data_IF_093801124913
#
_entry.id   IF_093801124913
#
_cell.length_a   1.000
_cell.length_b   1.000
_cell.length_c   1.000
_cell.angle_alpha   90.00
_cell.angle_beta   90.00
_cell.angle_gamma   90.00
#
_symmetry.space_group_name_H-M   'P 1'
#
loop_
_entity.id
_entity.type
_entity.pdbx_description
1 polymer ?
#
# COMPACT_ATOMS: atom_id res chain seq x y z
N UNK A 1 3.35 -7.46 -20.56
CA UNK A 1 2.04 -6.20 -20.71
C UNK A 1 1.01 -7.21 -22.17
N UNK A 2 1.23 -8.64 -22.80
CA UNK A 2 0.80 -8.91 -23.80
C UNK A 2 0.08 -10.46 -23.77
N UNK A 3 0.33 -11.14 -22.12
CA UNK A 3 -0.30 -12.18 -21.81
C UNK A 3 -1.16 -12.48 -20.51
N UNK A 4 -1.11 -11.22 -20.02
CA UNK A 4 -2.30 -11.68 -19.07
C UNK A 4 -3.65 -11.26 -19.15
N UNK A 5 -4.10 -11.25 -20.94
CA UNK A 5 -5.64 -10.74 -21.58
C UNK A 5 -5.95 -12.19 -22.13
N UNK A 6 -4.96 -12.92 -22.50
CA UNK A 6 -5.41 -14.18 -23.14
C UNK A 6 -6.17 -15.56 -22.45
N UNK A 7 -5.33 -15.43 -21.02
CA UNK A 7 -5.81 -16.79 -20.59
C UNK A 7 -7.29 -16.82 -20.10
N UNK A 8 -8.39 -15.32 -20.15
CA UNK A 8 -9.59 -15.34 -20.14
C UNK A 8 -10.39 -15.18 -21.23
N UNK A 9 -9.93 -16.03 -22.49
CA UNK A 9 -10.99 -15.55 -23.64
C UNK A 9 -11.58 -16.92 -24.05
N UNK A 10 -11.01 -18.09 -23.20
CA UNK A 10 -11.81 -19.35 -23.85
C UNK A 10 -13.15 -20.55 -23.14
N UNK A 11 -13.38 -19.17 -22.45
CA UNK A 11 -14.49 -19.85 -21.86
C UNK A 11 -16.00 -18.99 -22.23
N UNK A 12 -16.37 -18.47 -23.67
CA UNK A 12 -17.56 -18.44 -24.40
C UNK A 12 -18.56 -19.42 -23.55
N UNK A 13 -19.61 -18.60 -22.99
CA UNK A 13 -20.94 -19.16 -22.53
C UNK A 13 -22.08 -18.44 -23.33
N UNK A 14 -22.50 -19.07 -24.05
CA UNK A 14 -23.91 -18.77 -24.96
C UNK A 14 -24.99 -18.15 -23.65
N UNK A 15 -25.91 -16.92 -23.71
CA UNK A 15 -26.82 -16.86 -22.85
C UNK A 15 -27.39 -15.09 -22.81
N UNK A 16 -28.18 -14.46 -23.99
CA UNK A 16 -28.58 -13.41 -24.17
C UNK A 16 -29.23 -13.46 -22.72
N UNK A 17 -28.91 -11.69 -22.56
CA UNK A 17 -30.03 -10.63 -22.74
C UNK A 17 -29.66 -9.17 -22.30
N UNK A 18 -30.07 -8.60 -23.77
CA UNK A 18 -29.52 -7.11 -23.46
C UNK A 18 -31.02 -6.36 -22.84
N UNK A 19 -30.26 -5.46 -21.84
CA UNK A 19 -31.22 -4.87 -21.50
C UNK A 19 -30.48 -3.40 -21.54
N UNK A 20 -31.61 -2.49 -22.32
CA UNK A 20 -31.45 -1.25 -23.05
C UNK A 20 -31.81 -0.42 -21.62
N UNK A 21 -30.82 0.66 -20.97
CA UNK A 21 -31.51 1.46 -20.44
C UNK A 21 -31.15 2.44 -20.40
N UNK A 22 -31.72 3.29 -20.72
CA UNK A 22 -31.46 4.89 -21.05
C UNK A 22 -30.88 5.75 -20.21
N UNK A 23 -29.77 6.24 -21.19
CA UNK A 23 -29.37 7.71 -20.67
C UNK A 23 -30.08 9.09 -20.52
N UNK A 24 -30.49 9.17 -19.91
CA UNK A 24 -30.66 10.75 -19.21
C UNK A 24 -29.58 11.21 -19.06
N UNK A 25 -29.77 12.57 -19.66
CA UNK A 25 -28.96 13.37 -19.90
C UNK A 25 -29.06 14.46 -19.09
N UNK A 26 -29.16 14.82 -17.62
CA UNK A 26 -29.60 16.08 -16.98
C UNK A 26 -28.32 16.81 -17.38
N UNK A 27 -28.52 17.72 -18.64
CA UNK A 27 -27.88 18.98 -18.51
C UNK A 27 -29.26 20.25 -18.96
N UNK A 28 -29.53 21.28 -18.27
CA UNK A 28 -30.21 22.30 -18.50
C UNK A 28 -30.37 22.98 -17.11
N UNK A 29 -29.73 23.92 -17.35
CA UNK A 29 -29.96 25.49 -17.72
C UNK A 29 -31.59 26.07 -17.02
N UNK A 30 -31.01 26.75 -16.01
CA UNK A 30 -32.04 27.29 -15.37
C UNK A 30 -31.36 29.01 -15.64
N UNK A 31 -32.23 29.36 -17.06
CA UNK A 31 -32.65 30.98 -16.91
C UNK A 31 -33.38 30.99 -17.10
N UNK A 32 -34.03 31.76 -15.84
CA UNK A 32 -35.34 32.77 -15.52
C UNK A 32 -34.84 33.86 -15.04
N UNK A 33 -35.52 34.79 -16.05
CA UNK A 33 -34.82 36.15 -16.15
C UNK A 33 -36.21 36.74 -15.31
N UNK A 34 -35.99 37.24 -14.00
CA UNK A 34 -36.75 38.50 -14.02
C UNK A 34 -36.12 39.50 -13.78
N UNK A 35 -36.58 40.88 -14.47
CA UNK A 35 -35.80 42.30 -14.51
C UNK A 35 -36.28 43.02 -13.09
N UNK A 36 -35.05 43.03 -12.82
CA UNK A 36 -35.27 44.62 -11.85
C UNK A 36 -33.75 44.93 -11.31
N UNK A 37 -33.07 45.95 -11.94
CA UNK A 37 -31.61 45.96 -10.92
C UNK A 37 -30.58 46.03 -11.65
N UNK A 38 -30.07 47.13 -12.33
CA UNK A 38 -28.18 47.53 -12.80
C UNK A 38 -27.68 47.35 -12.30
N UNK A 39 -26.99 46.04 -12.05
CA UNK A 39 -25.43 46.46 -10.89
C UNK A 39 -24.55 45.38 -12.23
N UNK A 40 -23.71 46.05 -12.84
CA UNK A 40 -22.83 45.30 -13.54
C UNK A 40 -21.32 44.82 -13.19
N UNK A 41 -21.84 43.70 -12.26
CA UNK A 41 -20.92 43.55 -11.54
C UNK A 41 -20.28 42.39 -12.60
N UNK A 42 -19.28 42.63 -12.95
CA UNK A 42 -18.21 42.03 -13.63
C UNK A 42 -17.53 41.48 -12.52
N UNK A 43 -17.60 39.29 -12.86
CA UNK A 43 -17.89 38.28 -12.53
C UNK A 43 -16.13 38.70 -12.20
N UNK A 44 -15.96 38.98 -11.13
CA UNK A 44 -13.90 39.16 -10.69
C UNK A 44 -14.41 37.62 -9.85
N UNK A 45 -13.65 36.73 -10.79
CA UNK A 45 -12.83 35.52 -10.19
C UNK A 45 -12.52 35.80 -9.08
N UNK A 46 -13.13 35.12 -7.88
CA UNK A 46 -12.81 35.62 -6.23
C UNK A 46 -10.61 35.66 -6.54
N UNK A 47 -10.22 36.38 -6.07
CA UNK A 47 -8.60 35.74 -5.78
C UNK A 47 -8.49 34.46 -5.19
N UNK A 48 -8.92 34.12 -4.57
CA UNK A 48 -9.58 32.47 -4.27
C UNK A 48 -9.65 31.45 -5.13
N UNK A 49 -10.30 31.64 -6.44
CA UNK A 49 -10.48 30.52 -7.32
C UNK A 49 -9.35 31.03 -8.67
N UNK A 50 -8.89 32.35 -8.58
CA UNK A 50 -7.50 32.67 -9.63
C UNK A 50 -6.56 32.23 -9.10
N UNK A 51 -6.12 32.09 -7.58
CA UNK A 51 -5.29 31.10 -6.52
C UNK A 51 -5.33 29.68 -6.88
N UNK A 52 -6.38 29.03 -6.96
CA UNK A 52 -6.58 27.81 -7.11
C UNK A 52 -6.04 27.11 -8.33
N UNK A 53 -6.70 28.07 -9.12
CA UNK A 53 -6.43 27.68 -10.91
C UNK A 53 -5.21 27.84 -11.07
N UNK A 54 -4.26 29.03 -10.73
CA UNK A 54 -2.94 29.36 -10.72
C UNK A 54 -2.19 27.55 -9.89
N UNK A 55 -2.49 27.12 -8.61
CA UNK A 55 -1.90 26.03 -8.22
C UNK A 55 -2.25 24.72 -9.15
N UNK A 56 -3.18 24.47 -9.11
CA UNK A 56 -3.50 23.81 -10.04
C UNK A 56 -3.05 23.35 -11.87
N UNK A 57 -2.95 24.49 -12.40
CA UNK A 57 -1.95 24.50 -13.67
C UNK A 57 -0.71 23.40 -13.90
N UNK A 58 0.06 23.30 -12.93
CA UNK A 58 0.66 22.70 -13.00
C UNK A 58 0.60 21.26 -12.86
N UNK A 59 -0.58 20.64 -12.25
CA UNK A 59 -0.80 19.08 -12.22
C UNK A 59 -0.96 18.51 -13.59
N UNK A 60 -1.14 17.03 -13.37
CA UNK A 60 -1.55 16.16 -14.46
C UNK A 60 -2.59 16.47 -14.97
N UNK A 61 -3.54 17.06 -14.62
CA UNK A 61 -5.34 17.08 -14.55
C UNK A 61 -5.59 18.42 -13.89
N UNK A 62 -5.26 19.41 -14.65
CA UNK A 62 -5.60 20.73 -14.44
C UNK A 62 -6.92 20.94 -13.74
N UNK A 63 -7.93 20.90 -14.96
CA UNK A 63 -9.70 20.68 -14.90
C UNK A 63 -10.11 20.23 -13.71
N UNK A 64 -9.22 19.11 -13.15
CA UNK A 64 -9.58 18.24 -12.47
C UNK A 64 -9.55 18.55 -11.04
N UNK A 65 -8.29 18.88 -10.70
CA UNK A 65 -7.72 19.75 -9.73
C UNK A 65 -8.43 20.79 -8.95
N UNK A 66 -8.97 21.58 -9.72
CA UNK A 66 -9.85 22.73 -9.47
C UNK A 66 -11.17 22.46 -9.82
N UNK A 67 -11.80 21.74 -10.29
CA UNK A 67 -13.56 21.92 -10.53
C UNK A 67 -13.37 20.72 -9.41
N UNK A 68 -12.79 19.92 -8.82
CA UNK A 68 -12.75 19.34 -7.14
C UNK A 68 -12.92 20.02 -5.94
N UNK A 69 -12.45 21.35 -6.57
CA UNK A 69 -12.11 21.97 -5.00
C UNK A 69 -13.18 23.46 -5.28
N UNK A 70 -13.66 23.87 -6.27
CA UNK A 70 -14.56 24.94 -6.83
C UNK A 70 -15.66 24.95 -6.02
N UNK A 71 -16.43 24.06 -5.80
CA UNK A 71 -17.65 23.86 -4.88
C UNK A 71 -17.22 24.62 -3.38
N UNK A 72 -16.25 24.28 -2.76
CA UNK A 72 -15.60 23.88 -1.11
C UNK A 72 -15.05 25.74 -1.64
N UNK A 73 -14.63 26.27 -2.44
CA UNK A 73 -14.16 27.66 -2.40
C UNK A 73 -15.86 28.63 -2.71
N UNK A 74 -16.68 28.12 -3.71
CA UNK A 74 -17.89 28.87 -3.83
C UNK A 74 -18.82 28.72 -2.67
N UNK A 75 -18.64 28.02 -1.95
CA UNK A 75 -19.04 27.32 -0.10
C UNK A 75 -18.02 28.39 0.92
N UNK A 76 -17.43 29.48 0.44
CA UNK A 76 -17.10 30.29 1.60
C UNK A 76 -15.66 29.94 2.36
N UNK A 77 -15.17 28.60 1.97
CA UNK A 77 -13.65 28.73 1.65
C UNK A 77 -12.62 29.22 1.54
N UNK A 78 -11.95 29.89 2.64
CA UNK A 78 -10.44 30.78 2.39
C UNK A 78 -9.60 30.38 1.66
N UNK A 79 -9.21 30.71 0.20
CA UNK A 79 -7.63 30.19 -0.07
C UNK A 79 -7.01 31.27 -0.40
N UNK A 80 -5.72 31.04 0.65
CA UNK A 80 -5.07 32.48 0.53
C UNK A 80 -3.13 31.52 0.11
N UNK A 81 -3.17 30.73 0.09
CA UNK A 81 -1.99 29.74 -0.23
C UNK A 81 -1.91 28.43 -0.78
N UNK A 82 -0.84 28.16 -1.87
CA UNK A 82 -1.25 27.06 -2.13
C UNK A 82 -1.15 25.63 -1.55
N UNK A 83 -0.93 25.98 0.09
CA UNK A 83 -1.03 24.74 1.02
C UNK A 83 -2.70 25.06 1.28
N UNK A 84 -3.46 25.92 1.02
CA UNK A 84 -4.83 25.70 1.31
C UNK A 84 -5.54 25.29 0.12
N UNK A 85 -5.30 25.04 -1.17
CA UNK A 85 -5.63 24.29 -2.29
C UNK A 85 -5.67 22.99 -1.74
N UNK A 86 -3.94 22.63 -0.94
CA UNK A 86 -3.67 21.05 -0.71
C UNK A 86 -4.72 20.53 0.14
N UNK A 87 -4.77 21.17 1.09
CA UNK A 87 -5.69 20.89 2.73
C UNK A 87 -6.98 20.47 1.85
N UNK A 88 -7.74 21.55 1.01
CA UNK A 88 -8.68 21.64 0.58
C UNK A 88 -8.98 20.42 -0.54
N UNK A 89 -8.25 20.00 -1.05
CA UNK A 89 -8.12 19.07 -2.00
C UNK A 89 -7.88 17.16 -1.12
N UNK A 90 -7.25 17.71 -0.27
CA UNK A 90 -7.01 16.32 0.85
C UNK A 90 -8.55 16.26 1.64
N UNK A 91 -9.52 17.10 2.19
CA UNK A 91 -10.44 16.95 3.06
C UNK A 91 -11.27 16.67 1.27
N UNK A 92 -11.58 16.84 0.70
CA UNK A 92 -13.15 16.60 -0.52
C UNK A 92 -12.23 15.18 -0.76
N UNK A 93 -11.32 14.79 -0.69
CA UNK A 93 -10.84 13.42 -0.96
C UNK A 93 -10.86 12.34 0.49
N UNK A 94 -10.81 13.03 1.30
CA UNK A 94 -11.41 11.88 2.21
C UNK A 94 -12.64 12.05 2.89
N UNK A 95 -13.69 13.04 2.59
CA UNK A 95 -15.08 12.81 2.38
C UNK A 95 -15.39 12.15 1.46
N UNK A 96 -14.72 12.25 0.88
CA UNK A 96 -15.17 11.02 -0.66
C UNK A 96 -14.76 9.54 -0.74
N UNK A 97 -13.54 9.26 0.61
CA UNK A 97 -13.21 8.47 1.13
C UNK A 97 -13.68 7.58 1.86
N UNK A 98 -14.39 8.37 2.98
CA UNK A 98 -15.55 8.24 3.86
C UNK A 98 -16.83 7.73 2.98
N UNK A 99 -17.21 8.72 2.17
CA UNK A 99 -18.94 8.28 1.68
C UNK A 99 -18.65 6.67 1.00
N UNK A 100 -17.29 6.37 0.13
CA UNK A 100 -17.47 5.11 -0.27
C UNK A 100 -17.63 3.99 0.87
N UNK A 101 -16.65 4.41 1.72
CA UNK A 101 -16.14 3.34 3.00
C UNK A 101 -17.52 3.04 3.23
N UNK A 102 -18.01 4.11 3.86
CA UNK A 102 -19.78 3.92 4.43
C UNK A 102 -20.73 2.97 3.58
N UNK A 103 -20.75 3.65 2.10
CA UNK A 103 -21.76 2.99 0.94
C UNK A 103 -21.23 1.08 0.77
N UNK A 104 -20.01 0.44 1.31
CA UNK A 104 -19.17 -0.34 0.83
C UNK A 104 -19.93 -1.08 2.17
N UNK A 105 -19.38 -0.86 3.14
CA UNK A 105 -20.54 -1.10 4.74
C UNK A 105 -21.83 -1.64 4.33
N UNK A 106 -22.40 -0.21 3.70
CA UNK A 106 -24.09 -0.54 3.71
C UNK A 106 -24.19 -1.57 2.96
N UNK A 107 -23.11 -1.79 1.49
CA UNK A 107 -23.37 -2.71 0.71
C UNK A 107 -23.59 -4.30 1.06
N UNK A 108 -22.39 -4.64 2.03
CA UNK A 108 -21.61 -5.80 2.80
C UNK A 108 -22.99 -6.24 3.45
N UNK A 109 -23.72 -5.61 4.25
CA UNK A 109 -24.67 -5.75 5.71
C UNK A 109 -26.12 -5.61 4.75
N UNK A 110 -26.07 -5.22 3.83
CA UNK A 110 -27.71 -4.93 3.42
C UNK A 110 -27.66 -6.60 2.90
N UNK A 111 -29.01 -7.17 3.32
CA UNK A 111 -29.64 -8.45 3.07
C UNK A 111 -30.02 -8.82 1.39
N UNK A 112 -30.04 -7.23 0.85
CA UNK A 112 -30.51 -7.46 -0.88
C UNK A 112 -29.64 -7.72 -1.87
N UNK A 113 -28.53 -7.84 -1.40
CA UNK A 113 -26.88 -8.31 -1.96
C UNK A 113 -26.52 -9.62 -2.33
N UNK A 114 -26.97 -9.75 -3.75
CA UNK A 114 -26.82 -11.33 -3.60
C UNK A 114 -25.21 -11.47 -4.20
N UNK A 115 -24.36 -11.09 -3.44
CA UNK A 115 -23.03 -11.35 -4.12
C UNK A 115 -22.58 -13.07 -3.66
N UNK A 116 -21.49 -13.06 -4.96
CA UNK A 116 -20.86 -14.63 -4.39
C UNK A 116 -19.89 -14.53 -3.10
N UNK A 117 -19.59 -15.49 -2.67
CA UNK A 117 -18.84 -15.81 -1.66
C UNK A 117 -17.28 -14.59 -2.13
N UNK A 118 -16.78 -14.67 -3.42
CA UNK A 118 -15.57 -14.30 -3.93
C UNK A 118 -15.94 -12.91 -3.76
N UNK A 119 -17.08 -12.28 -4.12
CA UNK A 119 -17.07 -10.90 -4.07
C UNK A 119 -17.41 -10.17 -2.54
N UNK A 120 -18.27 -11.04 -1.76
CA UNK A 120 -17.78 -10.56 -0.23
C UNK A 120 -16.55 -10.58 0.35
N UNK A 121 -15.69 -11.61 -0.16
CA UNK A 121 -14.37 -11.08 0.55
C UNK A 121 -13.47 -9.97 -0.23
N UNK A 122 -14.02 -9.99 -1.70
CA UNK A 122 -13.21 -8.80 -2.31
C UNK A 122 -13.02 -7.44 -2.07
N UNK A 123 -15.00 -7.63 -1.28
CA UNK A 123 -15.41 -5.85 -0.81
C UNK A 123 -14.87 -5.80 0.72
N UNK A 124 -14.52 -7.14 1.34
CA UNK A 124 -14.01 -6.67 2.81
C UNK A 124 -12.44 -6.26 2.72
N UNK A 125 -11.74 -6.71 1.72
CA UNK A 125 -10.39 -6.30 1.62
C UNK A 125 -10.32 -4.90 1.31
N UNK A 126 -11.31 -4.36 0.34
CA UNK A 126 -11.78 -3.12 -0.55
C UNK A 126 -11.96 -2.16 0.99
N UNK A 127 -12.96 -2.76 1.73
CA UNK A 127 -13.04 -1.72 3.21
C UNK A 127 -11.78 -1.58 3.88
N UNK A 128 -11.12 -2.92 4.09
CA UNK A 128 -9.85 -2.85 4.57
C UNK A 128 -8.88 -1.43 4.05
N UNK A 129 -8.51 -1.85 2.85
CA UNK A 129 -7.53 -0.94 2.14
C UNK A 129 -8.22 0.68 2.17
N UNK A 130 -9.55 0.75 2.31
CA UNK A 130 -9.90 2.04 2.24
C UNK A 130 -9.87 2.82 3.83
N UNK A 131 -9.87 1.93 4.82
CA UNK A 131 -9.48 2.10 6.11
C UNK A 131 -7.85 2.67 6.46
N UNK A 132 -7.31 1.84 5.49
CA UNK A 132 -5.88 2.24 5.31
C UNK A 132 -5.19 3.62 4.56
N UNK A 133 -6.19 3.38 3.53
CA UNK A 133 -6.02 4.74 2.83
C UNK A 133 -6.66 6.19 3.57
N UNK A 134 -7.38 6.41 4.33
CA UNK A 134 -7.69 7.07 5.29
C UNK A 134 -7.20 7.37 6.26
N UNK A 135 -6.08 6.41 6.89
CA UNK A 135 -4.87 6.56 7.74
C UNK A 135 -3.90 7.65 7.19
N UNK A 136 -3.82 7.00 5.72
CA UNK A 136 -2.50 7.64 5.38
C UNK A 136 -3.26 9.24 4.92
N UNK A 137 -3.97 9.75 4.30
CA UNK A 137 -4.64 10.89 4.11
C UNK A 137 -4.59 11.79 5.24
N UNK A 138 -5.36 11.45 6.77
CA UNK A 138 -5.28 12.04 7.58
C UNK A 138 -3.97 12.71 8.39
N UNK A 139 -2.97 11.64 7.61
CA UNK A 139 -1.38 11.72 8.20
C UNK A 139 -0.92 12.26 7.23
N UNK A 140 -1.42 12.34 6.07
CA UNK A 140 -0.50 13.89 5.42
C UNK A 140 -1.50 14.73 5.57
N UNK A 141 -2.56 15.32 6.26
CA UNK A 141 -2.89 16.27 6.94
C UNK A 141 -2.40 16.70 8.02
N UNK A 142 -2.20 16.17 8.68
CA UNK A 142 -0.96 16.45 10.30
C UNK A 142 0.61 16.52 9.52
N UNK A 143 0.54 15.98 9.03
CA UNK A 143 2.58 16.20 8.51
C UNK A 143 2.09 17.52 7.67
N UNK A 144 1.41 18.10 7.18
CA UNK A 144 1.00 19.36 6.57
C UNK A 144 0.81 20.52 7.14
N UNK A 145 0.36 19.78 8.47
CA UNK A 145 0.21 21.01 9.14
C UNK A 145 1.47 21.45 10.29
N UNK A 146 2.28 20.54 10.09
CA UNK A 146 3.65 20.11 10.76
C UNK A 146 4.38 21.11 10.39
N UNK A 147 4.32 20.82 8.83
CA UNK A 147 5.45 22.16 7.87
C UNK A 147 5.22 24.09 8.54
N UNK A 148 6.71 24.76 8.63
CA UNK A 148 7.59 24.48 8.53
C UNK A 148 8.63 23.31 9.45
N UNK A 149 7.92 22.64 10.24
CA UNK A 149 8.52 22.67 11.90
C UNK A 149 9.07 21.41 11.86
N UNK A 150 10.24 20.81 12.38
CA UNK A 150 10.65 19.63 12.47
C UNK A 150 11.40 18.96 11.29
N UNK A 151 11.15 19.26 10.34
CA UNK A 151 11.83 18.36 9.24
C UNK A 151 12.29 19.72 8.15
N UNK A 152 13.44 19.19 7.02
CA UNK A 152 13.62 19.91 6.12
C UNK A 152 11.96 19.79 4.88
N UNK A 153 12.55 20.64 3.53
CA UNK A 153 11.06 21.11 2.98
C UNK A 153 11.15 19.69 2.34
N UNK A 154 12.59 19.07 2.20
CA UNK A 154 12.46 18.24 1.26
C UNK A 154 12.37 16.58 1.48
N UNK A 155 12.11 16.62 3.21
CA UNK A 155 12.14 15.30 4.22
C UNK A 155 10.44 15.26 4.31
N UNK A 156 9.69 16.37 4.19
CA UNK A 156 8.21 16.87 4.36
C UNK A 156 7.79 16.58 2.74
N UNK A 157 8.23 17.16 1.83
CA UNK A 157 7.90 16.64 0.38
C UNK A 157 7.90 15.28 0.40
N UNK A 158 8.95 14.40 0.58
CA UNK A 158 9.19 12.95 0.40
C UNK A 158 7.90 12.17 1.25
N UNK A 159 7.85 12.62 2.42
CA UNK A 159 6.86 12.09 3.28
C UNK A 159 5.21 12.16 2.72
N UNK A 160 5.26 13.53 2.51
CA UNK A 160 3.61 13.67 1.61
C UNK A 160 3.96 12.67 0.32
N UNK A 161 4.60 12.76 -0.44
CA UNK A 161 4.28 11.70 -1.44
C UNK A 161 4.22 10.35 -1.20
N UNK A 162 4.72 10.20 -0.38
CA UNK A 162 5.19 8.56 0.23
C UNK A 162 3.22 8.02 0.50
N UNK A 163 3.28 8.88 1.69
CA UNK A 163 1.55 8.65 2.01
C UNK A 163 0.82 8.98 0.97
N UNK A 164 0.44 9.49 0.06
CA UNK A 164 -0.18 9.72 -0.82
C UNK A 164 0.08 8.45 -1.98
N UNK A 165 1.01 8.50 -1.93
CA UNK A 165 1.57 6.93 -3.13
C UNK A 165 0.77 5.83 -2.48
N UNK A 166 0.81 5.70 -1.28
CA UNK A 166 0.49 4.59 -0.53
C UNK A 166 -1.43 5.02 -0.50
N UNK A 167 -1.81 5.61 -0.28
CA UNK A 167 -3.65 5.80 -0.59
C UNK A 167 -3.55 5.29 -2.16
N UNK A 168 -3.05 6.21 -2.69
CA UNK A 168 -3.76 5.93 -4.14
C UNK A 168 -3.30 4.20 -4.41
N UNK A 169 -2.22 3.69 -3.69
CA UNK A 169 -1.72 1.64 -3.96
C UNK A 169 -2.75 0.92 -3.25
N UNK A 170 -3.46 1.57 -2.28
CA UNK A 170 -4.46 0.70 -1.31
C UNK A 170 -6.05 0.77 -2.21
N UNK A 171 -6.15 1.58 -3.31
CA UNK A 171 -7.61 1.93 -3.87
C UNK A 171 -7.31 1.15 -5.32
N UNK A 172 -6.30 0.54 -5.40
CA UNK A 172 -5.76 -0.06 -6.62
C UNK A 172 -6.11 -1.50 -7.05
N UNK A 173 -6.16 -1.99 -5.82
CA UNK A 173 -6.39 -3.95 -5.60
C UNK A 173 -7.75 -4.87 -6.52
N UNK A 174 -8.24 -3.27 -6.60
CA UNK A 174 -9.94 -3.78 -7.67
C UNK A 174 -9.78 -3.92 -9.14
N UNK A 175 -8.57 -3.55 -9.75
CA UNK A 175 -8.72 -3.79 -11.51
C UNK A 175 -8.76 -5.29 -11.80
N UNK A 176 -8.43 -5.89 -10.92
CA UNK A 176 -9.22 -7.54 -11.73
C UNK A 176 -10.64 -7.71 -11.83
N UNK A 177 -11.72 -7.79 -11.20
CA UNK A 177 -12.28 -8.29 -11.06
C UNK A 177 -14.26 -7.80 -11.06
N UNK A 178 -14.25 -6.61 -10.78
CA UNK A 178 -15.56 -6.15 -10.69
C UNK A 178 -15.78 -4.59 -11.86
N UNK A 179 -16.09 -5.41 -13.02
CA UNK A 179 -16.56 -4.14 -14.23
C UNK A 179 -18.27 -3.45 -13.76
N UNK A 180 -18.93 -4.30 -13.10
CA UNK A 180 -20.08 -3.45 -13.25
C UNK A 180 -20.50 -2.71 -12.15
N UNK A 181 -19.99 -2.95 -10.90
CA UNK A 181 -20.77 -2.19 -10.21
C UNK A 181 -20.03 -0.92 -10.06
N UNK A 182 -18.91 -0.24 -10.59
CA UNK A 182 -17.95 0.22 -10.03
C UNK A 182 -17.99 1.67 -11.20
N UNK A 183 -18.97 1.28 -11.88
CA UNK A 183 -18.96 2.69 -13.52
C UNK A 183 -20.14 4.17 -12.96
N UNK A 184 -20.05 4.27 -11.71
CA UNK A 184 -20.55 5.40 -11.44
C UNK A 184 -20.11 6.11 -10.15
N UNK A 185 -19.25 5.50 -8.97
CA UNK A 185 -18.56 5.98 -8.25
C UNK A 185 -17.18 5.32 -8.28
N UNK A 186 -16.08 5.25 -9.19
CA UNK A 186 -14.74 4.94 -9.21
C UNK A 186 -13.97 6.14 -10.08
N UNK A 187 -15.21 6.82 -10.82
CA UNK A 187 -14.04 7.86 -11.71
C UNK A 187 -13.91 8.96 -10.85
N UNK A 188 -14.99 9.94 -9.96
CA UNK A 188 -14.33 10.67 -9.08
C UNK A 188 -13.79 10.73 -8.48
N UNK A 189 -13.06 9.35 -8.22
CA UNK A 189 -12.03 9.25 -6.87
C UNK A 189 -10.37 8.99 -6.90
N UNK A 190 -9.70 8.23 -7.85
CA UNK A 190 -8.49 8.12 -8.60
C UNK A 190 -7.89 9.57 -9.37
N UNK A 191 -8.66 10.29 -9.06
CA UNK A 191 -8.86 11.73 -10.00
C UNK A 191 -8.01 12.61 -8.99
N UNK A 192 -8.29 12.92 -7.95
CA UNK A 192 -8.05 13.37 -6.34
C UNK A 192 -6.84 12.96 -5.86
N UNK A 193 -6.42 12.28 -5.99
CA UNK A 193 -5.05 12.09 -5.08
C UNK A 193 -3.74 12.10 -5.85
N UNK A 194 -4.12 12.04 -7.18
CA UNK A 194 -3.18 12.28 -7.91
C UNK A 194 -2.52 13.95 -8.05
N UNK A 195 -2.99 14.82 -7.89
CA UNK A 195 -3.11 16.25 -7.36
C UNK A 195 -1.80 16.52 -6.28
N UNK A 196 -2.10 15.86 -5.06
CA UNK A 196 -0.88 16.45 -4.09
C UNK A 196 0.26 15.83 -4.22
N UNK A 197 0.52 14.32 -4.99
CA UNK A 197 2.06 14.09 -5.38
C UNK A 197 3.02 14.99 -5.71
N UNK A 198 1.98 16.04 -7.03
CA UNK A 198 2.90 16.68 -7.39
C UNK A 198 3.49 18.17 -7.22
N UNK A 199 2.37 18.70 -6.19
CA UNK A 199 3.26 19.98 -5.60
C UNK A 199 4.24 20.06 -4.56
N UNK A 200 5.09 18.18 -4.08
CA UNK A 200 5.41 18.12 -3.53
C UNK A 200 6.63 17.77 -4.48
N UNK A 201 6.70 17.59 -5.74
CA UNK A 201 7.62 17.27 -6.79
C UNK A 201 8.31 18.85 -7.66
N UNK A 202 7.35 19.81 -7.08
CA UNK A 202 8.07 22.00 -7.79
C UNK A 202 9.72 21.73 -6.89
N UNK A 203 10.23 20.69 -5.87
CA UNK A 203 10.63 21.49 -5.29
C UNK A 203 12.05 19.66 -5.93
N UNK A 204 11.68 19.02 -6.59
CA UNK A 204 12.70 17.83 -6.77
C UNK A 204 12.85 18.29 -8.44
N UNK A 205 13.05 18.93 -8.81
CA UNK A 205 13.35 19.09 -10.51
C UNK A 205 14.73 20.09 -10.09
N UNK A 206 14.84 20.54 -9.11
CA UNK A 206 16.32 21.03 -9.09
C UNK A 206 17.50 19.97 -8.59
N UNK A 207 17.08 18.77 -8.10
CA UNK A 207 17.61 17.94 -7.53
C UNK A 207 18.18 16.73 -9.34
N UNK A 208 17.16 17.20 -10.06
CA UNK A 208 17.75 15.74 -11.49
C UNK A 208 18.90 16.93 -11.99
N UNK A 209 19.44 17.62 -11.69
CA UNK A 209 21.11 18.60 -11.31
C UNK A 209 22.24 17.81 -11.08
N UNK A 210 21.26 17.35 -10.01
CA UNK A 210 22.34 17.25 -8.67
C UNK A 210 22.56 15.56 -7.99
N UNK A 211 22.82 14.70 -8.69
CA UNK A 211 22.86 13.73 -8.21
C UNK A 211 22.05 12.23 -7.77
N UNK A 212 22.26 11.67 -8.75
CA UNK A 212 21.06 10.23 -7.90
C UNK A 212 22.26 9.51 -7.42
N UNK A 213 21.94 9.60 -5.64
CA UNK A 213 22.76 9.01 -4.58
C UNK A 213 22.39 7.82 -4.37
N UNK A 214 23.03 7.06 -4.82
CA UNK A 214 22.83 4.94 -4.69
C UNK A 214 23.09 5.53 -3.52
N UNK A 215 22.55 4.10 -2.30
CA UNK A 215 22.90 3.72 -0.67
C UNK A 215 24.60 3.48 -1.53
N UNK A 216 25.73 4.03 -0.48
CA UNK A 216 26.86 3.31 0.15
C UNK A 216 27.12 2.19 0.55
N UNK A 217 28.13 1.40 0.28
CA UNK A 217 28.16 0.03 1.40
C UNK A 217 28.17 0.42 2.60
N UNK A 218 27.01 -0.91 3.36
CA UNK A 218 26.98 -0.25 4.66
C UNK A 218 26.17 0.66 5.35
N UNK A 219 25.45 1.36 4.21
CA UNK A 219 24.62 2.60 4.13
C UNK A 219 23.37 2.25 4.54
N UNK A 220 23.08 1.93 5.88
CA UNK A 220 21.10 2.24 6.34
C UNK A 220 20.61 3.32 5.79
N UNK A 221 19.06 2.95 5.61
CA UNK A 221 18.37 4.51 5.45
C UNK A 221 18.66 5.69 6.28
N UNK A 222 17.90 6.64 5.94
CA UNK A 222 18.15 7.76 6.69
C UNK A 222 17.18 7.57 7.82
N UNK A 223 16.16 7.72 7.12
CA UNK A 223 15.15 7.52 7.87
C UNK A 223 15.17 6.49 9.15
N UNK A 224 16.18 5.83 9.34
CA UNK A 224 16.43 4.59 10.67
C UNK A 224 16.39 5.19 11.25
N UNK A 225 16.58 5.55 12.89
CA UNK A 225 17.01 6.00 13.81
C UNK A 225 18.74 4.61 14.57
N UNK A 226 19.61 5.20 14.69
CA UNK A 226 20.62 4.26 15.63
C UNK A 226 20.14 3.37 16.31
N UNK A 227 19.31 3.65 17.29
CA UNK A 227 18.93 2.94 18.23
C UNK A 227 18.14 1.27 17.23
N UNK A 228 17.42 1.23 16.17
CA UNK A 228 16.63 0.08 15.86
C UNK A 228 17.82 -0.08 14.66
N UNK A 229 18.78 0.52 14.13
CA UNK A 229 19.93 -0.27 13.25
C UNK A 229 20.68 -0.98 14.45
N UNK A 230 20.86 -0.08 16.03
CA UNK A 230 21.49 -1.38 16.77
C UNK A 230 21.11 -2.84 17.05
N UNK A 231 19.33 -2.55 17.43
CA UNK A 231 19.18 -3.43 17.69
C UNK A 231 18.82 -4.57 16.46
N UNK A 232 18.89 -4.14 15.43
CA UNK A 232 18.62 -4.55 13.88
C UNK A 232 20.23 -5.90 14.26
N UNK A 233 21.27 -5.30 14.76
CA UNK A 233 22.64 -5.70 14.13
C UNK A 233 23.18 -6.50 15.74
N UNK A 234 22.82 -6.10 16.88
CA UNK A 234 23.13 -6.78 17.65
C UNK A 234 23.13 -8.07 18.11
N UNK A 235 24.07 -8.74 18.84
CA UNK A 235 24.09 -9.97 19.12
C UNK A 235 22.95 -10.59 20.14
N UNK A 236 22.46 -9.58 20.84
CA UNK A 236 21.51 -9.83 22.03
C UNK A 236 20.51 -8.50 22.35
N UNK A 237 19.32 -8.70 22.34
CA UNK A 237 18.10 -7.61 22.68
C UNK A 237 17.46 -8.53 23.58
N UNK A 238 17.03 -7.29 24.65
CA UNK A 238 16.28 -7.64 25.52
C UNK A 238 14.60 -7.63 24.84
N UNK A 239 14.50 -8.67 24.83
CA UNK A 239 12.50 -8.86 24.67
C UNK A 239 11.85 -8.25 26.10
N UNK A 240 10.55 -7.24 25.05
CA UNK A 240 9.43 -7.52 25.93
C UNK A 240 8.41 -8.56 26.36
N UNK A 241 8.93 -9.56 25.72
CA UNK A 241 7.58 -10.55 25.39
C UNK A 241 8.68 -12.33 25.03
N UNK A 242 8.27 -13.04 25.41
CA UNK A 242 9.00 -14.03 24.53
C UNK A 242 7.79 -15.28 24.19
N UNK A 243 7.85 -15.72 23.11
CA UNK A 243 7.00 -16.47 22.54
C UNK A 243 7.65 -18.03 22.37
N UNK A 244 7.34 -18.88 22.60
CA UNK A 244 7.71 -20.10 22.91
C UNK A 244 6.83 -21.33 22.46
N UNK A 245 6.94 -21.82 21.64
CA UNK A 245 6.01 -23.24 21.10
C UNK A 245 5.92 -24.33 22.18
N UNK A 246 7.32 -24.50 23.48
CA UNK A 246 7.46 -25.77 24.14
C UNK A 246 7.02 -24.81 25.78
N UNK A 247 5.92 -23.96 25.67
CA UNK A 247 5.32 -23.22 26.62
C UNK A 247 6.70 -22.86 27.71
N UNK A 248 7.66 -22.41 27.26
CA UNK A 248 8.69 -22.28 28.29
C UNK A 248 9.27 -20.34 28.21
N UNK A 249 7.97 -19.70 27.48
CA UNK A 249 8.37 -18.25 27.49
C UNK A 249 6.67 -17.80 27.99
N UNK A 250 6.82 -16.39 27.74
CA UNK A 250 5.02 -16.00 28.37
C UNK A 250 3.93 -16.35 27.09
N UNK A 251 4.12 -16.49 25.77
CA UNK A 251 3.53 -17.13 25.06
C UNK A 251 3.53 -18.11 24.48
N UNK A 252 1.76 -18.93 23.93
CA UNK A 252 2.88 -19.84 23.16
C UNK A 252 2.88 -19.69 21.82
N UNK A 253 1.71 -18.88 20.97
CA UNK A 253 1.52 -18.37 19.67
C UNK A 253 2.31 -16.78 19.54
N UNK A 254 2.75 -16.61 18.42
CA UNK A 254 3.05 -15.53 17.37
C UNK A 254 2.00 -14.11 18.01
N UNK A 255 0.90 -14.82 17.29
CA UNK A 255 -0.16 -13.92 17.40
C UNK A 255 -1.07 -13.08 19.00
N UNK A 256 -1.40 -14.02 19.89
CA UNK A 256 -0.67 -13.68 21.00
C UNK A 256 0.02 -12.67 21.61
N UNK A 257 1.09 -12.78 21.36
CA UNK A 257 2.07 -11.93 21.96
C UNK A 257 1.91 -10.54 21.14
N UNK A 258 1.70 -10.65 19.81
CA UNK A 258 1.37 -9.19 19.26
C UNK A 258 -0.16 -8.64 19.32
N UNK A 259 -1.15 -9.40 20.15
CA UNK A 259 -2.04 -9.00 20.59
C UNK A 259 -2.36 -8.67 22.01
N UNK A 260 -1.55 -8.86 22.98
CA UNK A 260 -1.19 -8.38 24.24
C UNK A 260 -0.24 -7.00 24.03
N UNK A 261 0.61 -7.13 22.89
CA UNK A 261 1.91 -5.77 22.54
C UNK A 261 0.66 -4.46 22.65
N UNK A 262 1.37 -3.48 23.29
CA UNK A 262 0.77 -2.01 23.54
C UNK A 262 0.28 -1.99 22.00
N UNK A 263 -0.83 -0.82 21.67
CA UNK A 263 -1.02 -0.06 20.67
C UNK A 263 -0.72 0.93 20.78
N UNK A 264 -0.04 1.59 19.75
CA UNK A 264 -0.10 2.98 19.24
C UNK A 264 1.42 3.45 20.26
N UNK A 265 2.38 2.09 20.36
CA UNK A 265 3.40 2.58 21.75
C UNK A 265 4.33 3.36 20.62
N UNK A 266 4.94 4.39 21.47
CA UNK A 266 6.22 5.34 21.47
C UNK A 266 7.46 4.56 21.06
N UNK A 267 7.75 3.85 21.71
CA UNK A 267 8.90 2.32 22.33
C UNK A 267 8.36 1.79 21.34
N UNK A 268 9.93 1.37 21.24
CA UNK A 268 10.16 -0.35 20.47
C UNK A 268 9.74 -1.40 21.47
N UNK A 269 8.54 -2.24 20.77
CA UNK A 269 8.69 -3.73 21.70
C UNK A 269 8.70 -5.05 20.95
N UNK A 270 9.81 -5.31 21.59
CA UNK A 270 10.70 -6.56 21.07
C UNK A 270 9.57 -7.81 21.67
N UNK A 271 9.74 -8.27 20.31
CA UNK A 271 8.81 -9.79 20.84
C UNK A 271 10.02 -10.84 19.98
N UNK A 272 10.70 -11.76 21.30
CA UNK A 272 11.57 -12.46 20.83
C UNK A 272 10.86 -13.73 20.78
N UNK A 273 10.90 -14.81 19.73
CA UNK A 273 10.20 -15.89 18.92
C UNK A 273 11.59 -17.39 18.80
N UNK A 274 11.36 -17.74 20.11
CA UNK A 274 12.09 -18.99 20.34
C UNK A 274 12.31 -19.86 19.08
N UNK A 275 13.42 -20.98 18.68
CA UNK A 275 13.34 -21.76 17.74
C UNK A 275 12.32 -22.94 17.72
N UNK A 276 11.25 -23.03 16.79
CA UNK A 276 10.28 -23.74 16.31
C UNK A 276 9.67 -23.57 14.99
N UNK A 277 8.58 -24.20 14.94
CA UNK A 277 7.85 -24.33 13.73
C UNK A 277 6.55 -23.70 14.56
N UNK A 278 6.07 -22.45 13.70
CA UNK A 278 4.64 -21.77 14.47
C UNK A 278 3.47 -21.77 13.22
N UNK A 279 2.76 -22.63 13.14
CA UNK A 279 1.54 -22.81 12.16
C UNK A 279 0.52 -21.89 12.64
N UNK A 280 0.82 -20.87 11.75
CA UNK A 280 -0.33 -19.77 12.50
C UNK A 280 -0.34 -18.47 10.99
N UNK A 281 -0.76 -17.87 11.03
CA UNK A 281 -1.41 -16.67 9.99
C UNK A 281 -1.90 -15.19 11.51
N UNK A 282 -0.45 -14.71 10.90
CA UNK A 282 -0.04 -13.41 11.96
C UNK A 282 -0.87 -12.06 11.40
N UNK A 283 -1.10 -11.10 11.78
CA UNK A 283 -1.31 -10.08 11.78
C UNK A 283 -1.08 -9.16 12.31
N UNK A 284 -0.24 -7.82 12.29
CA UNK A 284 0.48 -6.49 12.91
C UNK A 284 -0.28 -5.31 12.22
N UNK A 285 -1.10 -5.36 12.86
CA UNK A 285 -2.44 -4.27 12.55
C UNK A 285 -1.76 -3.06 12.69
N UNK A 286 -2.98 -2.01 12.01
CA UNK A 286 -2.06 -0.29 11.69
C UNK A 286 -2.24 0.06 12.93
N UNK A 287 -2.96 -0.25 14.10
CA UNK A 287 -2.51 0.18 15.36
C UNK A 287 -1.22 -0.69 16.30
N UNK A 288 -0.56 -1.37 16.30
CA UNK A 288 1.02 -2.08 16.36
C UNK A 288 1.65 -1.49 15.93
N UNK A 289 2.19 -0.37 16.31
CA UNK A 289 3.37 0.16 16.10
C UNK A 289 4.10 -0.03 16.85
N UNK A 290 5.96 0.39 16.23
CA UNK A 290 7.33 -0.35 16.76
C UNK A 290 6.83 -1.51 17.42
N UNK A 291 6.66 -2.22 16.95
CA UNK A 291 6.95 -4.22 17.00
C UNK A 291 7.86 -4.08 16.32
N UNK A 292 8.81 -5.19 16.83
CA UNK A 292 10.07 -6.09 16.18
C UNK A 292 9.86 -7.59 16.86
N UNK A 293 10.41 -8.01 16.10
CA UNK A 293 10.37 -9.44 15.76
C UNK A 293 11.57 -9.57 16.35
N UNK A 294 12.08 -10.75 16.68
CA UNK A 294 13.55 -11.57 16.96
C UNK A 294 13.23 -13.43 17.15
N UNK A 295 13.64 -13.73 16.08
CA UNK A 295 13.91 -15.01 16.25
C UNK A 295 15.21 -15.40 16.60
N UNK A 296 15.19 -16.56 17.53
CA UNK A 296 17.08 -17.68 17.44
C UNK A 296 17.65 -17.87 16.52
N UNK A 297 17.00 -17.56 15.15
CA UNK A 297 17.67 -17.89 13.79
C UNK A 297 16.77 -18.45 12.97
N UNK A 298 17.33 -17.44 11.40
CA UNK A 298 16.54 -17.90 10.41
C UNK A 298 15.80 -19.17 10.31
N UNK A 299 16.82 -19.99 10.50
CA UNK A 299 16.45 -21.51 10.21
C UNK A 299 15.21 -22.13 10.77
N UNK A 300 15.88 -21.50 12.38
CA UNK A 300 15.18 -22.27 13.45
C UNK A 300 13.83 -21.84 13.83
N UNK A 301 13.88 -20.35 13.80
CA UNK A 301 12.43 -19.59 14.29
C UNK A 301 12.02 -19.67 12.32
N UNK A 302 10.51 -20.22 12.34
CA UNK A 302 9.58 -20.48 11.24
C UNK A 302 8.07 -20.18 11.76
N UNK A 303 8.02 -18.84 11.01
CA UNK A 303 6.47 -18.39 10.69
C UNK A 303 5.65 -19.20 9.84
N UNK A 304 4.55 -20.10 9.76
CA UNK A 304 4.06 -20.67 8.44
C UNK A 304 2.76 -20.75 8.33
N UNK A 305 2.01 -20.99 7.28
CA UNK A 305 0.93 -21.20 6.73
C UNK A 305 0.71 -21.98 5.40
N UNK A 306 -0.73 -21.87 4.92
CA UNK A 306 -1.15 -22.54 3.70
C UNK A 306 -1.95 -21.91 3.05
N UNK A 307 -2.72 -20.52 3.15
CA UNK A 307 -3.48 -20.26 2.72
C UNK A 307 -3.43 -19.66 1.53
N UNK A 308 -4.00 -19.99 0.19
CA UNK A 308 -3.98 -19.80 -1.25
C UNK A 308 -5.27 -19.13 -1.90
N UNK A 309 -4.73 -18.85 -3.33
CA UNK A 309 -6.71 -18.27 -3.49
C UNK A 309 -6.96 -19.40 -4.48
N UNK A 310 -6.37 -20.75 -4.50
CA UNK A 310 -7.73 -21.83 -5.52
C UNK A 310 -8.20 -22.28 -4.48
N UNK A 311 -7.80 -22.33 -2.56
CA UNK A 311 -8.37 -22.41 -1.75
C UNK A 311 -9.86 -21.53 -1.24
N UNK A 312 -9.84 -20.44 -1.74
CA UNK A 312 -10.80 -19.71 -1.18
C UNK A 312 -10.20 -18.01 -0.65
N UNK A 313 -8.71 -18.12 -0.73
CA UNK A 313 -8.51 -16.72 0.17
C UNK A 313 -8.25 -16.03 -1.18
N UNK A 314 -7.88 -14.62 -0.77
CA UNK A 314 -7.64 -13.80 -1.92
C UNK A 314 -6.33 -13.45 -1.51
N UNK A 315 -5.55 -12.73 -2.90
CA UNK A 315 -3.89 -12.78 -2.80
C UNK A 315 -3.73 -11.60 -1.15
N UNK A 316 -4.43 -10.96 -0.92
CA UNK A 316 -4.29 -10.10 0.12
C UNK A 316 -4.10 -10.70 1.42
N UNK A 317 -5.30 -11.12 1.76
CA UNK A 317 -5.49 -12.36 2.73
C UNK A 317 -4.80 -13.67 3.01
N UNK A 318 -4.06 -13.79 1.35
CA UNK A 318 -3.29 -15.42 1.74
C UNK A 318 -2.17 -15.26 2.39
N UNK A 319 -1.45 -13.92 2.91
CA UNK A 319 -0.47 -13.97 3.77
C UNK A 319 -0.41 -14.49 4.79
N UNK A 320 0.81 -15.17 5.22
CA UNK A 320 1.57 -16.07 6.17
C UNK A 320 1.30 -14.98 7.46
N UNK A 321 2.33 -14.17 7.36
CA UNK A 321 2.63 -12.81 8.12
C UNK A 321 2.17 -11.76 7.09
N UNK A 322 1.38 -10.62 7.94
CA UNK A 322 0.93 -9.38 6.87
C UNK A 322 1.28 -8.10 8.32
N UNK A 323 1.97 -7.39 8.08
CA UNK A 323 2.66 -6.43 8.44
C UNK A 323 1.93 -4.73 8.32
N UNK A 324 0.73 -3.79 8.69
CA UNK A 324 0.49 -3.03 8.45
C UNK A 324 1.35 -2.21 9.76
N UNK A 325 1.16 -2.36 10.91
CA UNK A 325 1.78 -0.99 11.97
C UNK A 325 3.13 -0.58 11.73
N UNK A 326 2.87 0.71 11.93
CA UNK A 326 4.55 1.75 11.18
C UNK A 326 5.81 1.42 11.82
N UNK A 327 6.69 1.40 11.68
CA UNK A 327 8.37 1.34 11.73
C UNK A 327 8.63 -0.46 12.42
N UNK A 328 7.54 -1.44 11.53
CA UNK A 328 7.67 -2.60 11.56
C UNK A 328 9.07 -3.48 11.76
N UNK A 329 9.87 -3.93 12.56
CA UNK A 329 11.22 -4.31 12.42
C UNK A 329 11.26 -6.23 12.71
N UNK A 330 11.87 -6.79 11.48
CA UNK A 330 11.76 -8.28 12.11
C UNK A 330 13.55 -8.75 11.85
N UNK A 331 13.98 -9.69 12.45
CA UNK A 331 15.11 -10.36 12.19
C UNK A 331 15.46 -11.72 12.84
N UNK A 332 16.10 -12.34 11.83
CA UNK A 332 16.61 -13.47 12.22
C UNK A 332 15.55 -14.68 12.64
N UNK A 333 14.66 -14.63 11.35
CA UNK A 333 13.40 -15.35 11.19
C UNK A 333 13.12 -15.92 9.98
N UNK A 334 12.29 -16.95 9.36
CA UNK A 334 11.53 -17.44 8.55
C UNK A 334 10.09 -17.20 8.51
N UNK A 335 9.65 -16.42 7.44
CA UNK A 335 7.97 -16.47 6.81
C UNK A 335 7.98 -17.00 5.67
N UNK A 336 7.18 -18.15 5.90
CA UNK A 336 6.90 -19.24 4.97
C UNK A 336 5.43 -19.35 4.32
N UNK A 337 4.97 -19.61 3.25
CA UNK A 337 3.78 -20.02 2.97
C UNK A 337 4.08 -21.36 1.57
N UNK A 338 3.09 -22.41 2.58
CA UNK A 338 3.65 -23.88 1.95
C UNK A 338 2.72 -24.44 1.29
N UNK A 339 1.79 -23.65 0.85
CA UNK A 339 1.12 -23.98 -0.42
C UNK A 339 1.70 -23.96 -1.63
N UNK A 340 1.18 -25.76 -2.31
CA UNK A 340 2.12 -26.05 -3.35
C UNK A 340 1.70 -25.03 -4.48
N UNK A 341 2.62 -24.93 -5.57
CA UNK A 341 2.71 -24.41 -6.69
C UNK A 341 1.43 -24.11 -7.48
N UNK A 342 0.21 -25.84 -7.84
CA UNK A 342 -0.77 -25.82 -8.54
C UNK A 342 -1.53 -24.45 -7.67
N UNK A 343 -1.33 -23.99 -6.42
CA UNK A 343 -2.66 -23.31 -5.52
C UNK A 343 -2.52 -22.08 -5.84
N UNK A 344 -1.86 -21.47 -7.41
CA UNK A 344 -1.53 -20.43 -7.00
C UNK A 344 -1.18 -19.46 -6.20
N UNK A 345 -1.60 -18.06 -6.36
CA UNK A 345 -1.30 -16.61 -5.28
C UNK A 345 -1.19 -17.62 -3.73
N UNK A 346 -0.24 -17.16 -3.18
CA UNK A 346 -0.02 -17.92 -1.55
C UNK A 346 0.90 -16.65 -1.28
N UNK A 347 0.74 -15.62 -0.26
CA UNK A 347 2.07 -15.20 -0.22
C UNK A 347 2.39 -15.61 0.98
N UNK A 348 4.12 -15.37 1.34
CA UNK A 348 4.51 -15.55 2.84
C UNK A 348 4.34 -14.34 3.76
N UNK A 349 4.88 -13.46 2.99
CA UNK A 349 5.15 -11.96 3.81
C UNK A 349 4.19 -10.96 3.00
N UNK A 350 3.61 -10.24 3.79
CA UNK A 350 3.03 -9.36 3.58
C UNK A 350 3.20 -7.92 3.89
N UNK A 351 3.44 -7.05 3.57
CA UNK A 351 4.36 -5.45 4.03
C UNK A 351 3.37 -4.04 3.63
N UNK A 352 2.19 -3.45 4.55
CA UNK A 352 2.29 -1.89 3.82
C UNK A 352 2.53 -1.27 5.21
N UNK A 353 3.31 -1.76 6.13
CA UNK A 353 4.10 -0.38 7.48
C UNK A 353 5.05 0.38 6.79
N UNK A 354 5.11 1.64 6.72
CA UNK A 354 6.28 2.39 6.77
C UNK A 354 7.03 2.17 7.41
N UNK A 355 8.39 2.67 6.85
CA UNK A 355 9.88 2.83 7.52
C UNK A 355 10.07 1.29 8.51
N UNK A 356 9.81 0.35 7.46
CA UNK A 356 10.01 -1.29 7.80
C UNK A 356 11.23 -1.59 7.71
N UNK A 357 11.77 -2.26 8.17
CA UNK A 357 13.33 -3.51 7.95
C UNK A 357 13.02 -4.51 8.47
N UNK A 358 13.62 -5.63 8.03
CA UNK A 358 13.92 -6.77 7.75
C UNK A 358 15.39 -6.97 7.50
N UNK A 359 15.93 -7.99 8.89
CA UNK A 359 16.98 -8.47 8.68
C UNK A 359 17.65 -9.45 8.59
N UNK A 360 18.10 -10.43 7.79
CA UNK A 360 18.65 -12.02 7.97
C UNK A 360 17.30 -12.42 7.69
N UNK A 361 16.14 -12.11 7.64
CA UNK A 361 15.05 -12.94 7.38
C UNK A 361 15.03 -13.78 5.89
N UNK A 362 14.50 -14.86 6.25
CA UNK A 362 13.95 -15.98 4.87
C UNK A 362 12.26 -15.39 4.96
N UNK A 363 11.94 -15.17 3.48
CA UNK A 363 10.79 -15.10 3.16
C UNK A 363 10.79 -16.22 1.35
N UNK A 364 10.16 -16.92 2.23
CA UNK A 364 9.76 -18.37 1.17
C UNK A 364 8.11 -18.64 1.01
N UNK A 365 8.41 -19.00 -0.24
CA UNK A 365 6.96 -19.74 -1.08
C UNK A 365 7.10 -20.21 -2.44
N UNK A 366 6.03 -20.06 -3.40
CA UNK A 366 6.19 -20.44 -4.96
C UNK A 366 5.78 -18.98 -5.41
N UNK A 367 4.18 -19.10 -6.02
CA UNK A 367 3.51 -17.55 -6.28
C UNK A 367 3.00 -16.59 -5.72
N UNK A 368 3.75 -15.86 -6.02
CA UNK A 368 3.20 -14.29 -5.30
C UNK A 368 4.11 -14.38 -3.69
N UNK A 369 5.42 -14.80 -3.57
CA UNK A 369 5.79 -14.85 -2.58
C UNK A 369 6.36 -13.81 -1.51
N UNK A 370 6.49 -12.29 -1.78
CA UNK A 370 6.98 -11.12 -0.91
C UNK A 370 5.89 -10.27 -1.48
N UNK A 371 4.50 -9.80 -0.89
CA UNK A 371 3.86 -8.81 -1.04
C UNK A 371 4.26 -7.50 -0.37
N UNK A 372 5.45 -6.58 -1.52
CA UNK A 372 5.76 -5.09 -0.90
C UNK A 372 4.69 -4.24 -1.29
N UNK A 373 3.43 -4.14 -0.79
CA UNK A 373 2.08 -3.87 -1.12
C UNK A 373 2.13 -1.99 -1.12
N UNK A 374 2.63 -1.79 -0.04
CA UNK A 374 3.02 -0.07 0.24
C UNK A 374 3.74 0.76 1.00
N UNK A 375 4.00 2.05 1.23
CA UNK A 375 5.11 2.64 1.77
C UNK A 375 6.26 2.62 1.93
N UNK A 376 7.34 2.92 2.55
CA UNK A 376 8.45 2.56 2.55
C UNK A 376 9.04 1.18 3.21
N UNK A 377 9.78 0.53 2.14
CA UNK A 377 10.07 -1.30 3.15
C UNK A 377 11.71 -1.27 2.74
N UNK A 378 12.85 -1.91 3.74
CA UNK A 378 14.04 -2.04 3.89
C UNK A 378 14.43 -3.45 4.10
N UNK A 379 14.96 -4.08 3.07
CA UNK A 379 15.18 -5.64 3.02
C UNK A 379 16.83 -5.34 3.14
N UNK A 380 17.49 -6.04 4.14
CA UNK A 380 19.41 -6.43 4.14
C UNK A 380 19.74 -7.38 4.86
N UNK A 381 20.41 -8.53 3.41
CA UNK A 381 20.64 -9.91 3.74
C UNK A 381 19.88 -10.77 4.18
N UNK A 382 18.90 -10.46 3.53
CA UNK A 382 17.66 -11.56 3.45
C UNK A 382 17.77 -12.61 2.27
N UNK A 383 16.81 -13.51 2.39
CA UNK A 383 16.49 -14.30 1.43
C UNK A 383 15.25 -14.82 0.96
N UNK A 384 15.59 -14.28 -0.35
CA UNK A 384 13.65 -14.44 -1.13
C UNK A 384 13.47 -15.84 -2.11
N UNK A 385 12.70 -16.69 -1.88
CA UNK A 385 12.76 -17.52 -2.88
C UNK A 385 11.44 -17.98 -3.75
N UNK A 386 11.23 -18.03 -4.21
CA UNK A 386 9.57 -17.88 -5.15
C UNK A 386 9.88 -18.32 -6.89
N UNK A 387 8.77 -18.17 -7.40
CA UNK A 387 8.27 -18.80 -9.04
C UNK A 387 8.12 -17.36 -9.85
N UNK A 388 6.41 -17.54 -9.73
CA UNK A 388 5.72 -16.69 -10.71
C UNK A 388 5.44 -14.83 -9.59
N UNK A 389 5.99 -14.27 -9.50
CA UNK A 389 5.68 -12.85 -9.03
C UNK A 389 6.50 -12.75 -8.10
N UNK A 390 7.65 -13.21 -7.60
CA UNK A 390 8.04 -13.39 -6.12
C UNK A 390 7.83 -12.81 -5.49
N UNK A 391 8.26 -11.16 -5.84
CA UNK A 391 8.47 -9.63 -5.20
C UNK A 391 7.02 -8.67 -6.23
N UNK A 392 6.14 -8.61 -5.39
CA UNK A 392 5.61 -7.86 -6.24
C UNK A 392 4.52 -6.82 -5.03
N UNK A 393 4.01 -6.04 -5.64
CA UNK A 393 3.03 -4.81 -5.30
C UNK A 393 3.93 -3.25 -5.76
N UNK A 394 3.29 -2.39 -4.99
CA UNK A 394 3.39 -0.83 -5.74
C UNK A 394 4.18 0.23 -3.94
N UNK A 395 5.06 -1.14 -2.91
CA UNK A 395 5.87 -0.16 -2.29
C UNK A 395 6.90 1.05 -2.43
N UNK A 396 7.53 1.67 -1.99
CA UNK A 396 9.21 1.92 -1.93
C UNK A 396 10.01 1.22 -1.57
N UNK A 397 10.40 0.35 -2.27
CA UNK A 397 11.06 -0.95 -1.25
C UNK A 397 12.49 -1.58 -2.07
N UNK A 398 13.27 -1.15 -1.13
CA UNK A 398 14.76 -1.60 -1.35
C UNK A 398 15.23 -3.23 -0.72
N UNK A 399 16.25 -3.54 -1.52
CA UNK A 399 16.50 -5.25 -1.22
C UNK A 399 17.86 -5.07 -1.47
N UNK A 400 18.86 -4.69 -0.58
CA UNK A 400 20.01 -4.78 -0.28
C UNK A 400 20.78 -5.85 0.11
N UNK A 401 22.17 -6.50 -0.38
CA UNK A 401 22.83 -7.21 0.08
C UNK A 401 22.15 -8.75 0.07
N UNK A 402 20.99 -8.86 -0.35
CA UNK A 402 19.60 -9.85 -0.59
C UNK A 402 20.50 -11.05 -1.45
N UNK A 403 20.02 -12.67 -0.83
CA UNK A 403 20.19 -13.54 -2.27
C UNK A 403 18.21 -13.43 -2.50
N UNK A 404 18.38 -13.68 -3.72
CA UNK A 404 16.96 -13.62 -4.68
C UNK A 404 16.82 -14.73 -5.56
N UNK A 405 16.56 -16.17 -5.06
CA UNK A 405 16.48 -17.30 -5.72
C UNK A 405 15.14 -17.61 -6.64
N UNK A 406 15.23 -17.77 -7.40
CA UNK A 406 13.93 -18.51 -8.22
C UNK A 406 14.43 -20.07 -8.10
N UNK A 407 13.03 -20.75 -8.32
CA UNK A 407 12.90 -22.02 -7.98
C UNK A 407 12.26 -22.68 -9.12
N UNK A 408 12.27 -24.35 -8.54
CA UNK A 408 10.85 -25.07 -9.93
C UNK A 408 9.59 -24.75 -10.24
N UNK A 409 9.13 -23.77 -11.35
CA UNK A 409 8.12 -23.54 -10.82
C UNK A 409 7.21 -25.15 -11.60
N UNK A 410 5.73 -24.91 -11.52
CA UNK A 410 5.01 -25.73 -12.34
C UNK A 410 5.07 -25.78 -13.75
N UNK A 411 4.75 -26.69 -14.42
CA UNK A 411 5.25 -27.58 -15.74
C UNK A 411 4.32 -25.98 -16.93
N UNK A 412 5.23 -25.57 -17.75
CA UNK A 412 5.02 -24.07 -18.87
C UNK A 412 4.74 -23.01 -18.12
N UNK A 413 4.71 -22.76 -16.77
CA UNK A 413 5.32 -21.79 -16.13
C UNK A 413 6.38 -21.23 -16.04
N UNK A 414 6.66 -19.88 -16.29
CA UNK A 414 7.76 -18.94 -16.32
C UNK A 414 8.01 -18.33 -14.76
N UNK A 415 9.03 -18.29 -14.28
CA UNK A 415 9.49 -17.41 -13.23
C UNK A 415 9.20 -15.37 -13.34
N UNK A 416 9.11 -14.73 -12.65
CA UNK A 416 8.95 -13.47 -12.74
C UNK A 416 9.74 -13.61 -11.34
N UNK A 417 10.80 -12.85 -11.45
CA UNK A 417 11.14 -12.13 -10.05
C UNK A 417 10.37 -11.11 -9.15
N UNK A 418 10.09 -10.03 -10.42
CA UNK A 418 9.19 -8.68 -10.14
C UNK A 418 8.46 -8.31 -10.74
N UNK A 419 7.20 -7.86 -9.89
CA UNK A 419 5.92 -7.67 -10.86
C UNK A 419 5.86 -6.45 -10.25
N UNK A 420 6.55 -5.33 -10.38
CA UNK A 420 6.22 -3.67 -9.89
C UNK A 420 4.70 -3.24 -10.32
N UNK A 421 4.01 -2.83 -9.23
CA UNK A 421 2.45 -2.06 -9.85
C UNK A 421 2.03 -0.71 -9.68
N UNK A 422 3.28 -0.17 -10.03
CA UNK A 422 2.79 1.40 -10.33
C UNK A 422 2.23 1.92 -11.09
N UNK A 423 1.09 2.66 -11.18
CA UNK A 423 0.06 2.98 -11.95
C UNK A 423 0.15 4.50 -12.95
N UNK A 424 0.58 5.44 -11.15
CA UNK A 424 0.96 7.07 -11.40
C UNK A 424 2.07 7.32 -11.94
N UNK A 425 2.22 8.30 -12.49
CA UNK A 425 3.59 8.73 -12.81
C UNK A 425 4.24 9.91 -11.46
N UNK A 426 3.37 9.89 -11.00
CA UNK A 426 3.85 10.87 -9.30
C UNK A 426 3.64 10.09 -8.38
N UNK A 427 3.67 8.24 -8.31
CA UNK A 427 3.90 7.86 -7.28
C UNK A 427 5.69 8.01 -7.36
N UNK A 428 5.96 7.78 -5.89
CA UNK A 428 7.18 7.70 -5.16
C UNK A 428 7.51 6.19 -5.30
N UNK A 429 7.08 5.37 -5.53
CA UNK A 429 7.43 4.12 -5.95
C UNK A 429 8.22 3.40 -6.78
N UNK A 430 8.29 2.11 -5.74
CA UNK A 430 9.73 1.35 -6.83
C UNK A 430 10.44 0.03 -5.94
N UNK A 431 10.68 -0.92 -6.85
CA UNK A 431 11.28 -2.37 -6.42
C UNK A 431 12.94 -1.79 -6.75
N UNK A 432 14.20 -1.64 -5.76
CA UNK A 432 15.13 -1.50 -5.86
C UNK A 432 15.80 -2.52 -5.71
N UNK A 433 16.95 -3.14 -6.82
CA UNK A 433 17.95 -4.72 -6.10
C UNK A 433 18.84 -4.04 -6.16
N UNK A 434 19.98 -3.68 -4.97
CA UNK A 434 20.65 -2.82 -4.86
C UNK A 434 22.21 -4.20 -4.49
N UNK A 435 22.89 -4.52 -5.00
CA UNK A 435 24.51 -5.12 -4.24
C UNK A 435 23.95 -6.87 -3.92
N UNK A 436 22.83 -7.17 -4.46
CA UNK A 436 21.69 -8.33 -4.06
C UNK A 436 22.65 -9.51 -5.19
N UNK A 437 22.28 -11.17 -4.98
CA UNK A 437 22.73 -11.82 -6.03
C UNK A 437 21.15 -12.74 -6.07
N UNK A 438 21.15 -12.74 -7.46
CA UNK A 438 19.86 -13.29 -8.38
C UNK A 438 20.41 -14.56 -8.60
N UNK A 439 19.85 -15.44 -8.58
CA UNK A 439 20.46 -16.78 -8.75
C UNK A 439 19.29 -17.89 -8.64
N UNK A 440 19.37 -19.05 -8.85
CA UNK A 440 18.64 -20.18 -8.94
C UNK A 440 18.79 -21.10 -7.98
N UNK A 441 17.57 -21.90 -6.94
CA UNK A 441 17.49 -22.99 -6.19
C UNK A 441 18.34 -24.23 -6.90
N UNK A 442 18.72 -25.58 -6.25
CA UNK A 442 19.21 -26.53 -7.17
C UNK A 442 18.10 -27.49 -7.68
N UNK A 443 17.15 -27.11 -7.48
CA UNK A 443 15.95 -27.45 -8.25
C UNK A 443 15.62 -26.82 -9.44
N UNK A 444 16.09 -25.71 -9.69
CA UNK A 444 16.03 -24.92 -11.04
C UNK A 444 16.87 -25.03 -12.03
N UNK A 445 18.45 -25.15 -11.47
CA UNK A 445 19.63 -25.40 -11.80
C UNK A 445 19.17 -26.60 -13.27
N UNK A 446 20.35 -26.29 -13.76
CA UNK A 446 20.14 -27.41 -14.95
C UNK A 446 21.16 -28.46 -14.78
N UNK A 447 20.81 -29.52 -14.40
CA UNK A 447 21.55 -30.68 -14.21
C UNK A 447 23.04 -31.02 -14.80
#
# INVERSE_FOLDING_TARGET
MFRFQQFFAEKSFSGGKKLLLATIIIASAVVSATAAGSDRATLKISAAHTLARSSCSGTLYPELCYSAIAASIDGGKKVESDKDVIFLSLNVTIVAVQRNYAAIGKLIAGNKSNFTKWEKLALKDYLETLDETLDELETTVKELNEYPFKKSIEAHADDLKTLLSSAITNQRDRQARTRSLHRRAGRSRREALQQLARDADQHDEERKLNGRRRLAEGVWPEWMSVVDRRLLQSTTVTPDAVVAADGSGDYKTVAEAVAAAPEKSKTRYVIRIKAGVYKENVEVSKKKTNIMFVGDGRTTTIITATKNVVDGSTTFKSATVAVVGEKFLARDITFQNTAEPSKHQAVALRVGSDLSAFYKCDILAYQDTLYVHSNRNFFINCLIAGTVDSIFGNAASVLQDCDIHARRPNSGKKNMVTTHGRTDPNQNTGIVIQKSRIGATSDLQSV
#
